data_IF_699971483492
#
_entry.id   IF_699971483492
#
_cell.length_a   1.000
_cell.length_b   1.000
_cell.length_c   1.000
_cell.angle_alpha   90.00
_cell.angle_beta   90.00
_cell.angle_gamma   90.00
#
_symmetry.space_group_name_H-M   'P 1'
#
loop_
_entity.id
_entity.type
_entity.pdbx_description
1 polymer ?
#
# COMPACT_ATOMS: atom_id res chain seq x y z
N UNK A 1 6.92 3.67 0.72
CA UNK A 1 7.93 3.00 -0.18
C UNK A 1 9.74 3.15 0.02
N UNK A 2 10.11 4.42 0.61
CA UNK A 2 11.18 4.84 0.81
C UNK A 2 11.90 4.60 2.30
N UNK A 3 10.82 4.97 3.45
CA UNK A 3 10.92 4.22 4.48
C UNK A 3 10.75 2.62 4.49
N UNK A 4 10.09 1.64 3.88
CA UNK A 4 10.57 0.75 3.85
C UNK A 4 11.29 0.17 3.03
N UNK A 5 12.06 0.42 2.07
CA UNK A 5 13.47 0.16 1.81
C UNK A 5 14.50 0.66 2.71
N UNK A 6 14.23 2.19 3.47
CA UNK A 6 15.89 2.80 4.25
C UNK A 6 15.82 2.00 5.29
N UNK A 7 14.84 1.85 5.72
CA UNK A 7 14.23 1.12 7.69
C UNK A 7 13.70 0.10 7.98
N UNK A 8 14.36 -0.82 7.49
CA UNK A 8 13.27 -2.01 7.08
C UNK A 8 13.47 -2.87 8.66
N UNK A 9 14.94 -2.59 8.85
CA UNK A 9 14.55 -2.96 10.37
C UNK A 9 14.17 -2.89 11.94
N UNK A 10 13.65 -1.09 11.33
CA UNK A 10 13.03 -0.57 12.38
C UNK A 10 10.92 -0.66 12.16
N UNK A 11 10.87 -0.85 10.94
CA UNK A 11 9.46 -0.80 10.51
C UNK A 11 8.44 -2.17 10.82
N UNK A 12 7.86 -2.47 11.70
CA UNK A 12 7.42 -3.76 11.89
C UNK A 12 6.05 -4.01 10.78
N UNK A 13 5.11 -2.96 10.18
CA UNK A 13 4.23 -3.20 8.93
C UNK A 13 4.26 -1.81 8.04
N UNK A 14 3.66 -1.87 6.96
CA UNK A 14 2.92 -0.80 6.42
C UNK A 14 1.63 -0.86 5.96
N UNK A 15 1.01 0.26 5.90
CA UNK A 15 -0.35 0.22 5.45
C UNK A 15 -0.70 1.08 5.14
N UNK A 16 -0.66 0.82 3.41
CA UNK A 16 -0.85 2.55 2.56
C UNK A 16 -2.67 2.11 2.37
N UNK A 17 -2.57 3.64 2.76
CA UNK A 17 -4.16 3.64 2.67
C UNK A 17 -4.56 4.50 0.95
N UNK A 18 -5.14 4.32 0.26
CA UNK A 18 -5.11 4.69 -0.85
C UNK A 18 -4.26 5.87 -1.07
N UNK A 19 -2.76 5.36 -1.37
CA UNK A 19 -2.07 6.37 -1.89
C UNK A 19 -1.66 6.24 -3.23
N UNK A 20 -1.52 7.80 -3.36
CA UNK A 20 -0.93 8.19 -4.51
C UNK A 20 0.35 8.02 -5.19
N UNK A 21 0.87 8.11 -6.23
CA UNK A 21 2.17 8.59 -6.79
C UNK A 21 2.83 6.53 -6.49
N UNK A 22 2.34 5.66 -6.32
CA UNK A 22 2.91 4.37 -6.41
C UNK A 22 3.54 3.86 -7.86
N UNK A 23 3.62 4.57 -8.89
CA UNK A 23 3.89 4.55 -10.24
C UNK A 23 5.44 5.21 -10.02
N UNK A 24 6.39 5.84 -8.99
CA UNK A 24 7.29 6.56 -8.87
C UNK A 24 8.55 5.56 -8.40
N UNK A 25 8.04 3.64 -8.56
CA UNK A 25 9.18 2.91 -8.16
C UNK A 25 8.85 1.58 -9.07
N UNK A 26 9.70 0.86 -9.62
CA UNK A 26 9.94 -0.02 -10.22
C UNK A 26 9.30 -1.20 -9.68
N UNK A 27 9.11 -2.19 -10.74
CA UNK A 27 8.70 -3.68 -10.14
C UNK A 27 9.39 -4.48 -8.91
N UNK A 28 10.95 -4.32 -9.70
CA UNK A 28 11.72 -4.91 -8.89
C UNK A 28 12.33 -3.98 -7.27
N UNK A 29 11.86 -2.36 -7.66
CA UNK A 29 11.97 -1.87 -6.31
C UNK A 29 10.77 -2.49 -5.01
N UNK A 30 9.84 -2.80 -5.42
CA UNK A 30 8.73 -3.38 -4.47
C UNK A 30 9.35 -4.38 -3.97
N UNK A 31 9.65 -5.47 -4.82
CA UNK A 31 9.93 -6.65 -4.78
C UNK A 31 10.79 -6.83 -3.46
N UNK A 32 11.59 -5.51 -3.35
CA UNK A 32 12.82 -5.77 -1.90
C UNK A 32 12.85 -5.11 -0.88
N UNK A 33 11.45 -4.70 -0.66
CA UNK A 33 10.63 -4.23 0.52
C UNK A 33 10.09 -5.44 1.34
N UNK A 34 10.75 -5.97 2.23
CA UNK A 34 10.12 -6.92 2.93
C UNK A 34 9.46 -6.76 4.27
N UNK A 35 8.92 -5.79 4.10
CA UNK A 35 8.19 -4.68 5.12
C UNK A 35 6.34 -5.88 5.36
N UNK A 36 5.96 -6.73 6.23
CA UNK A 36 4.81 -6.98 5.85
C UNK A 36 3.61 -5.36 5.76
N UNK A 37 3.15 -5.85 4.73
CA UNK A 37 2.06 -4.24 3.94
C UNK A 37 0.79 -5.49 4.27
N UNK A 38 -0.07 -4.47 4.48
CA UNK A 38 -1.59 -4.08 4.60
C UNK A 38 -2.38 -3.38 3.52
N UNK A 39 -2.42 -3.54 2.23
CA UNK A 39 -2.69 -2.62 1.36
C UNK A 39 -4.03 -2.23 1.55
N UNK A 40 -4.99 -1.45 1.47
CA UNK A 40 -5.96 -0.83 1.79
C UNK A 40 -6.35 0.24 0.56
N UNK A 41 -7.30 -0.22 0.02
CA UNK A 41 -8.42 0.98 -1.22
C UNK A 41 -9.22 0.47 -0.54
N UNK A 42 -10.02 1.96 -1.41
CA UNK A 42 -11.96 1.99 -1.62
C UNK A 42 -12.45 0.84 -2.67
N UNK A 43 -13.37 0.48 -2.56
CA UNK A 43 -14.11 -0.18 -3.84
C UNK A 43 -14.70 0.93 -4.91
N UNK A 44 -14.63 2.25 -4.66
CA UNK A 44 -15.08 3.43 -5.62
C UNK A 44 -13.95 3.81 -6.36
N UNK A 45 -12.44 3.42 -5.90
CA UNK A 45 -11.29 4.12 -6.43
C UNK A 45 -11.02 3.40 -7.61
N UNK A 46 -11.88 3.85 -8.61
CA UNK A 46 -11.20 2.77 -9.74
C UNK A 46 -9.98 3.73 -10.47
N UNK A 47 -10.32 4.47 -10.67
CA UNK A 47 -8.46 5.09 -11.47
C UNK A 47 -7.43 4.97 -10.70
N UNK A 48 -7.11 5.97 -9.64
CA UNK A 48 -5.91 5.78 -8.68
C UNK A 48 -5.88 4.55 -7.78
N UNK A 49 -7.04 3.82 -7.90
CA UNK A 49 -6.90 2.48 -6.76
C UNK A 49 -6.49 1.50 -7.41
N UNK A 50 -6.74 1.64 -8.99
CA UNK A 50 -6.91 0.30 -9.85
C UNK A 50 -5.03 0.01 -9.97
N UNK A 51 -4.44 1.51 -10.64
CA UNK A 51 -2.91 1.79 -10.51
C UNK A 51 -2.02 1.00 -9.12
N UNK A 52 -2.83 1.83 -8.05
CA UNK A 52 -1.92 1.88 -6.58
C UNK A 52 -2.04 0.31 -6.04
N UNK A 53 -3.21 -0.05 -6.42
CA UNK A 53 -3.45 -1.69 -6.35
C UNK A 53 -2.61 -2.22 -7.33
N UNK A 54 -2.52 -2.50 -8.50
CA UNK A 54 -2.05 -2.49 -8.88
C UNK A 54 0.21 -2.90 -8.76
N UNK A 55 0.41 -1.90 -8.68
CA UNK A 55 1.65 -1.62 -8.52
C UNK A 55 2.52 -2.39 -6.87
N UNK A 56 1.50 -1.75 -6.25
CA UNK A 56 2.03 -2.33 -4.67
C UNK A 56 1.67 -3.62 -4.42
N UNK A 57 0.66 -4.37 -5.36
CA UNK A 57 0.73 -5.97 -5.70
C UNK A 57 2.25 -6.54 -5.68
N UNK A 58 3.45 -5.35 -6.50
CA UNK A 58 4.56 -6.00 -6.31
C UNK A 58 5.13 -6.61 -4.88
N UNK A 59 4.46 -6.24 -4.09
CA UNK A 59 5.37 -6.53 -2.37
C UNK A 59 5.16 -7.97 -2.24
N UNK A 60 6.39 -8.50 -2.11
CA UNK A 60 6.16 -10.08 -1.56
C UNK A 60 5.29 -10.60 -0.28
N UNK A 61 5.27 -9.31 0.92
CA UNK A 61 4.51 -9.87 2.06
C UNK A 61 3.49 -8.74 1.92
N UNK A 62 2.59 -8.97 0.99
CA UNK A 62 1.30 -8.08 1.58
C UNK A 62 -0.10 -8.77 1.56
N UNK A 63 -0.74 -8.43 2.00
CA UNK A 63 -2.38 -8.81 2.12
C UNK A 63 -3.49 -7.76 1.31
N UNK A 64 -4.21 -7.35 1.40
CA UNK A 64 -5.42 -6.70 0.54
C UNK A 64 -6.58 -6.58 1.26
N UNK A 65 -7.14 -5.60 1.82
CA UNK A 65 -8.66 -5.18 2.23
C UNK A 65 -9.19 -3.86 1.55
N UNK A 66 -10.65 -4.24 0.59
CA UNK A 66 -11.12 -3.16 0.34
C UNK A 66 -12.08 -2.36 1.20
N UNK A 67 -12.68 -1.74 1.27
CA UNK A 67 -13.57 -0.32 2.19
C UNK A 67 -14.64 0.32 0.79
N UNK A 68 -15.94 0.21 1.26
CA UNK A 68 -16.79 1.13 0.46
C UNK A 68 -16.45 2.42 0.24
N UNK A 69 -16.04 3.13 1.56
CA UNK A 69 -15.77 4.12 1.61
C UNK A 69 -13.90 4.56 2.24
N UNK A 70 -13.27 4.98 2.01
CA UNK A 70 -11.73 5.23 2.97
C UNK A 70 -11.95 6.45 3.79
N UNK A 71 -12.64 7.34 3.17
CA UNK A 71 -12.97 8.20 4.80
C UNK A 71 -13.80 7.68 5.60
N UNK A 72 -14.47 6.84 5.33
CA UNK A 72 -15.54 5.73 6.97
C UNK A 72 -14.28 4.87 7.21
N UNK A 73 -12.83 4.50 6.34
CA UNK A 73 -12.29 3.77 7.10
C UNK A 73 -10.85 4.23 8.51
N UNK A 74 -10.78 5.56 6.95
CA UNK A 74 -9.73 6.45 8.17
C UNK A 74 -10.41 6.88 9.47
N UNK A 75 -12.17 7.17 10.03
CA UNK A 75 -12.75 7.45 10.78
C UNK A 75 -12.55 6.19 11.90
N UNK A 76 -12.29 4.77 11.51
CA UNK A 76 -12.17 3.87 12.50
C UNK A 76 -10.84 4.02 12.66
N UNK A 77 -9.75 4.53 12.65
CA UNK A 77 -8.48 4.72 12.85
C UNK A 77 -8.04 5.80 13.66
N UNK A 78 -9.04 6.67 14.20
CA UNK A 78 -8.82 8.11 14.55
C UNK A 78 -9.73 8.10 15.74
#
# INVERSE_FOLDING_TARGET
>A
LYSCRDHTHQLKAYIPVAPICTNKFTAEQYRDVQVPTLIVYGDQDTQLGEVSLKNLSNLPNHRVTWHKSILEFLKTLL
#
